data_IF_358761856834
#
_entry.id   IF_358761856834
#
_cell.length_a   1.000
_cell.length_b   1.000
_cell.length_c   1.000
_cell.angle_alpha   90.00
_cell.angle_beta   90.00
_cell.angle_gamma   90.00
#
_symmetry.space_group_name_H-M   'P 1'
#
loop_
_entity.id
_entity.type
_entity.pdbx_description
1 polymer ?
#
# COMPACT_ATOMS: atom_id res chain seq x y z
N UNK A 1 10.50 -13.92 -21.12
CA UNK A 1 10.98 -14.58 -19.89
C UNK A 1 11.23 -13.90 -18.95
N UNK A 2 11.39 -12.10 -19.12
CA UNK A 2 11.45 -10.63 -18.59
C UNK A 2 10.10 -10.31 -17.33
N UNK A 3 8.98 -10.39 -18.25
CA UNK A 3 7.87 -10.27 -17.73
C UNK A 3 7.39 -11.12 -16.19
N UNK A 4 7.63 -12.46 -16.99
CA UNK A 4 7.43 -12.67 -15.28
C UNK A 4 7.95 -12.69 -13.86
N UNK A 5 9.59 -12.82 -14.69
CA UNK A 5 10.17 -11.82 -13.52
C UNK A 5 9.74 -10.87 -12.62
N UNK A 6 9.48 -10.06 -13.43
CA UNK A 6 8.38 -8.66 -12.60
C UNK A 6 7.47 -8.68 -12.28
N UNK A 7 6.57 -9.54 -12.61
CA UNK A 7 5.35 -10.10 -12.05
C UNK A 7 5.40 -11.14 -10.29
N UNK A 8 6.49 -12.01 -10.36
CA UNK A 8 6.48 -12.44 -9.75
C UNK A 8 7.14 -11.67 -8.46
N UNK A 9 7.89 -10.92 -8.92
CA UNK A 9 8.31 -9.88 -7.80
C UNK A 9 7.89 -8.77 -7.36
N UNK A 10 6.79 -8.51 -7.74
CA UNK A 10 5.13 -7.69 -7.79
C UNK A 10 4.54 -8.33 -6.74
N UNK A 11 3.87 -10.00 -7.21
CA UNK A 11 3.27 -10.86 -6.11
C UNK A 11 3.91 -10.74 -5.27
N UNK A 12 5.77 -11.30 -4.40
CA UNK A 12 6.16 -11.54 -3.37
C UNK A 12 6.09 -10.21 -2.68
N UNK A 13 6.51 -9.12 -3.41
CA UNK A 13 6.42 -8.28 -2.76
C UNK A 13 5.37 -7.57 -2.23
N UNK A 14 4.32 -7.58 -2.83
CA UNK A 14 2.88 -7.13 -2.21
C UNK A 14 2.34 -8.28 -1.08
N UNK A 15 2.72 -9.52 -0.91
CA UNK A 15 2.55 -10.54 -0.49
C UNK A 15 2.92 -10.42 1.08
N UNK A 16 4.50 -10.16 0.70
CA UNK A 16 5.43 -9.51 2.52
C UNK A 16 4.86 -8.44 2.70
N UNK A 17 4.34 -7.33 2.56
CA UNK A 17 3.78 -5.99 2.97
C UNK A 17 2.21 -6.57 3.33
N UNK A 18 1.36 -7.53 3.08
CA UNK A 18 0.54 -7.82 3.99
C UNK A 18 0.71 -8.71 4.88
N UNK A 19 1.84 -9.37 4.94
CA UNK A 19 1.86 -10.77 5.92
C UNK A 19 2.54 -9.42 7.17
N UNK A 20 3.67 -8.61 6.73
CA UNK A 20 4.36 -7.89 7.62
C UNK A 20 3.44 -6.69 8.44
N UNK A 21 2.59 -6.16 7.14
CA UNK A 21 1.83 -4.78 7.52
C UNK A 21 0.96 -5.21 8.75
N UNK A 22 -0.43 -6.21 7.69
CA UNK A 22 -1.53 -6.57 8.25
C UNK A 22 -1.29 -7.11 9.23
N UNK A 23 -0.43 -8.13 9.00
CA UNK A 23 -0.24 -9.11 10.07
C UNK A 23 0.53 -8.59 11.88
N UNK A 24 1.22 -7.25 11.88
CA UNK A 24 1.44 -6.50 12.96
C UNK A 24 -0.20 -6.05 12.98
N UNK A 25 -0.73 -5.31 12.45
CA UNK A 25 -2.06 -4.89 12.78
C UNK A 25 -3.01 -5.74 13.77
N UNK A 26 -2.79 -7.49 13.55
CA UNK A 26 -3.67 -8.16 13.60
C UNK A 26 -3.09 -8.71 15.33
N UNK A 27 -1.97 -8.82 15.53
CA UNK A 27 -1.18 -9.35 16.66
C UNK A 27 -1.30 -8.18 17.39
N UNK A 28 -0.82 -6.69 16.97
CA UNK A 28 -0.82 -5.80 18.12
C UNK A 28 -2.13 -4.40 18.72
N UNK A 29 -2.98 -4.99 17.32
CA UNK A 29 -4.16 -3.62 16.83
C UNK A 29 -4.16 -2.60 16.62
N UNK A 30 -4.50 -1.65 16.24
CA UNK A 30 -4.65 -0.19 16.00
C UNK A 30 -5.09 1.22 16.32
N UNK A 31 -5.59 0.20 17.75
CA UNK A 31 -6.31 1.28 18.75
C UNK A 31 -5.56 2.86 18.58
N UNK A 32 -5.97 3.61 18.18
CA UNK A 32 -5.11 5.14 18.39
C UNK A 32 -5.13 5.72 19.44
N UNK A 33 -6.02 5.29 20.54
CA UNK A 33 -5.94 5.88 21.99
C UNK A 33 -4.13 5.54 22.91
N UNK A 34 -4.22 4.36 22.94
CA UNK A 34 -3.00 4.06 23.81
C UNK A 34 -2.30 3.14 22.98
N UNK A 35 -0.93 3.45 23.02
CA UNK A 35 0.25 2.32 23.25
C UNK A 35 1.10 2.52 21.64
N UNK A 36 1.53 1.55 21.66
CA UNK A 36 3.09 0.89 20.68
C UNK A 36 2.81 0.36 19.07
N UNK A 37 1.45 -0.57 19.13
CA UNK A 37 0.95 -0.82 18.30
C UNK A 37 0.46 -0.41 17.04
N UNK A 38 -0.28 0.88 17.62
CA UNK A 38 -0.09 2.22 16.38
C UNK A 38 0.94 2.56 15.62
N UNK A 39 2.16 2.60 16.11
CA UNK A 39 3.61 2.95 16.02
C UNK A 39 4.26 1.76 15.12
N UNK A 40 4.25 0.49 16.01
CA UNK A 40 4.73 -0.47 15.62
C UNK A 40 3.82 -0.98 14.20
N UNK A 41 2.94 -0.72 14.05
CA UNK A 41 2.29 -1.45 12.42
C UNK A 41 2.53 -0.41 11.79
N UNK A 42 2.52 1.04 11.78
CA UNK A 42 3.39 2.18 10.80
C UNK A 42 4.58 1.56 10.89
N UNK A 43 5.79 1.32 11.49
CA UNK A 43 6.70 0.36 11.18
C UNK A 43 6.71 -0.31 10.67
N UNK A 44 5.96 -1.36 10.68
CA UNK A 44 5.82 -2.37 10.18
C UNK A 44 6.20 -2.36 8.38
N UNK A 45 4.80 -1.83 8.30
CA UNK A 45 4.44 -1.24 6.65
C UNK A 45 5.82 -0.97 6.22
N UNK A 46 6.01 -0.02 6.52
CA UNK A 46 7.47 0.91 5.83
C UNK A 46 8.48 0.19 5.79
N UNK A 47 9.32 -0.65 6.71
CA UNK A 47 10.03 -1.53 6.74
C UNK A 47 9.90 -2.42 5.78
N UNK A 48 8.70 -2.98 5.37
CA UNK A 48 8.76 -3.54 4.92
C UNK A 48 8.64 -3.53 3.52
N UNK A 49 8.42 -2.05 2.94
CA UNK A 49 8.83 -1.90 1.87
C UNK A 49 10.24 -1.37 1.67
N UNK A 50 10.97 -1.01 2.26
CA UNK A 50 12.27 -0.95 2.38
C UNK A 50 12.62 -1.89 2.19
N UNK A 51 12.99 -3.38 2.81
CA UNK A 51 13.63 -4.91 2.39
C UNK A 51 13.12 -5.22 1.24
N UNK A 52 11.94 -4.56 1.11
CA UNK A 52 11.16 -5.25 -0.70
C UNK A 52 12.08 -4.30 -1.31
N UNK A 53 11.77 -3.20 -1.40
CA UNK A 53 13.11 -2.68 -2.38
C UNK A 53 14.20 -2.44 -2.69
N UNK A 54 14.81 -2.93 -2.09
CA UNK A 54 16.60 -3.34 -2.05
C UNK A 54 16.56 -4.88 -2.21
N UNK A 55 15.36 -5.78 -2.46
CA UNK A 55 15.25 -7.40 -2.51
C UNK A 55 14.86 -7.30 -4.13
N UNK A 56 13.94 -6.50 -3.91
CA UNK A 56 13.36 -6.48 -5.74
C UNK A 56 12.81 -5.51 -6.45
N UNK A 57 13.49 -4.63 -6.18
CA UNK A 57 13.69 -3.03 -6.68
C UNK A 57 14.43 -2.80 -7.60
N UNK A 58 15.38 -3.64 -8.16
CA UNK A 58 16.14 -3.86 -9.27
C UNK A 58 15.36 -5.09 -10.51
N UNK A 59 14.49 -5.59 -9.60
CA UNK A 59 13.69 -6.66 -10.77
C UNK A 59 12.37 -6.21 -11.44
N UNK A 60 11.44 -5.43 -10.66
CA UNK A 60 10.36 -4.99 -10.92
C UNK A 60 10.39 -3.33 -10.56
N UNK A 61 11.03 -2.64 -9.65
CA UNK A 61 11.06 -1.67 -9.79
C UNK A 61 10.83 -1.09 -8.22
N UNK A 62 9.68 -2.69 -7.57
CA UNK A 62 9.19 -2.94 -6.17
C UNK A 62 8.00 -1.93 -5.83
N UNK A 63 7.24 -1.65 -6.98
CA UNK A 63 6.03 -1.10 -6.75
C UNK A 63 4.65 -1.35 -5.79
N UNK A 64 4.76 -2.67 -5.92
CA UNK A 64 3.89 -3.48 -4.64
C UNK A 64 2.55 -2.45 -4.38
N UNK A 65 1.99 -2.13 -5.27
CA UNK A 65 0.87 -0.97 -5.36
C UNK A 65 0.06 -0.43 -6.80
N UNK A 66 -0.92 -1.20 -6.87
CA UNK A 66 -1.50 -0.42 -8.01
C UNK A 66 -1.47 1.20 -8.10
N UNK A 67 -1.46 2.04 -7.02
CA UNK A 67 -1.47 3.41 -7.06
C UNK A 67 -0.04 3.83 -7.09
N UNK A 68 1.06 3.14 -6.89
CA UNK A 68 1.95 3.81 -7.18
C UNK A 68 2.14 2.93 -8.78
N UNK A 69 1.71 2.38 -9.33
CA UNK A 69 2.29 1.10 -10.64
C UNK A 69 1.34 2.58 -11.85
N UNK A 70 -0.04 3.10 -11.21
CA UNK A 70 -0.78 4.36 -11.73
C UNK A 70 0.21 5.23 -12.07
N UNK A 71 0.96 5.80 -10.87
CA UNK A 71 1.68 7.38 -11.18
C UNK A 71 2.83 6.77 -11.80
N UNK A 72 3.53 6.29 -11.88
CA UNK A 72 4.81 5.51 -12.60
C UNK A 72 4.19 5.39 -14.34
N UNK A 73 3.17 4.76 -14.24
CA UNK A 73 2.47 4.40 -15.61
C UNK A 73 2.39 6.22 -16.41
N UNK A 74 1.12 6.65 -15.29
CA UNK A 74 1.41 8.71 -15.95
C UNK A 74 1.88 9.58 -16.22
N UNK A 75 3.24 9.09 -14.91
CA UNK A 75 4.87 9.46 -15.33
C UNK A 75 5.55 9.11 -16.85
N UNK A 76 4.93 8.31 -17.25
CA UNK A 76 6.06 7.84 -18.53
C UNK A 76 6.85 6.63 -18.27
N UNK A 77 6.82 6.27 -17.18
CA UNK A 77 8.02 5.66 -16.54
C UNK A 77 8.10 3.83 -16.70
N UNK A 78 6.31 3.78 -17.42
CA UNK A 78 5.88 2.13 -17.85
C UNK A 78 5.28 1.91 -18.55
N UNK A 79 4.83 0.80 -19.31
CA UNK A 79 4.13 0.56 -20.46
C UNK A 79 2.87 -0.16 -19.75
N UNK A 80 1.59 0.27 -20.39
CA UNK A 80 0.35 -0.33 -19.86
C UNK A 80 0.57 -1.62 -19.99
N UNK A 81 0.83 -2.80 -20.59
CA UNK A 81 0.48 -3.64 -20.11
C UNK A 81 1.49 -4.43 -19.03
N UNK A 82 2.56 -4.32 -19.12
CA UNK A 82 3.51 -4.15 -17.44
C UNK A 82 2.25 -3.72 -16.23
N UNK A 83 1.67 -2.33 -16.09
CA UNK A 83 0.77 -2.05 -15.14
C UNK A 83 -0.29 -2.82 -15.28
N UNK A 84 -1.29 -3.40 -16.08
CA UNK A 84 -2.43 -4.29 -15.81
C UNK A 84 -1.34 -5.73 -15.24
N UNK A 85 -0.42 -6.06 -15.88
CA UNK A 85 0.22 -7.13 -15.40
C UNK A 85 0.71 -7.09 -13.75
N UNK A 86 1.05 -5.64 -13.22
CA UNK A 86 1.67 -5.74 -12.28
C UNK A 86 0.36 -5.55 -11.15
N UNK A 87 -0.47 -5.02 -11.25
CA UNK A 87 -2.30 -4.64 -10.41
C UNK A 87 -2.49 -5.95 -10.45
N UNK A 88 -2.17 -7.32 -11.43
CA UNK A 88 -2.99 -8.45 -11.03
C UNK A 88 -1.85 -9.18 -10.22
N UNK A 89 -0.76 -9.15 -10.40
CA UNK A 89 0.31 -10.03 -9.48
C UNK A 89 0.03 -9.55 -7.41
N UNK A 90 0.01 -7.69 -7.89
CA UNK A 90 -0.37 -7.49 -6.55
C UNK A 90 -1.45 -7.88 -5.65
N UNK A 91 -2.38 -7.45 -6.67
CA UNK A 91 -3.60 -8.31 -5.71
C UNK A 91 -3.56 -9.44 -5.61
N UNK A 92 -2.83 -10.44 -6.15
CA UNK A 92 -2.82 -12.00 -5.87
C UNK A 92 -2.06 -12.32 -4.53
N UNK A 93 -1.34 -11.46 -4.85
CA UNK A 93 0.18 -11.07 -3.75
C UNK A 93 -0.84 -10.88 -2.33
N UNK A 94 -1.21 -9.85 -2.71
CA UNK A 94 -2.16 -9.30 -1.37
C UNK A 94 -3.18 -10.43 -0.88
N UNK A 95 -4.20 -10.88 -1.26
CA UNK A 95 -4.94 -12.10 -1.45
C UNK A 95 -4.11 -13.42 -0.65
N UNK A 96 -3.22 -13.81 -1.26
CA UNK A 96 -2.34 -14.41 -0.75
C UNK A 96 -1.48 -14.61 0.79
N UNK A 97 -1.38 -13.18 0.77
CA UNK A 97 -0.82 -12.98 1.99
C UNK A 97 -1.69 -13.05 3.10
N UNK A 98 -2.86 -12.51 2.76
CA UNK A 98 -4.17 -12.21 3.62
C UNK A 98 -4.68 -13.66 4.17
N UNK A 99 -4.42 -14.61 3.53
CA UNK A 99 -5.07 -16.07 3.46
C UNK A 99 -4.24 -16.50 4.49
N UNK A 100 -2.73 -16.32 3.83
CA UNK A 100 -1.48 -16.99 4.48
C UNK A 100 -2.03 -16.61 6.29
N UNK A 101 -2.39 -15.46 7.03
CA UNK A 101 -2.59 -14.54 8.06
C UNK A 101 -3.56 -15.35 8.47
N UNK A 102 -4.78 -14.97 8.08
CA UNK A 102 -6.20 -16.04 8.33
C UNK A 102 -5.64 -17.35 8.84
N UNK A 103 -5.04 -18.81 7.89
CA UNK A 103 -4.48 -19.73 8.38
C UNK A 103 -3.44 -19.58 9.35
N UNK A 104 -2.62 -18.65 9.41
CA UNK A 104 -1.57 -18.96 10.76
C UNK A 104 -2.84 -18.40 12.52
N UNK A 105 -3.67 -17.36 12.16
CA UNK A 105 -4.18 -17.25 13.06
C UNK A 105 -5.49 -18.00 13.87
N UNK A 106 -5.59 -18.79 12.68
CA UNK A 106 -6.82 -20.05 13.05
C UNK A 106 -6.20 -21.37 13.41
N UNK A 107 -5.42 -21.70 13.03
CA UNK A 107 -4.51 -23.02 13.67
C UNK A 107 -3.98 -22.67 14.77
N UNK A 108 -3.36 -21.68 15.11
CA UNK A 108 -3.00 -20.96 15.91
C UNK A 108 -3.59 -20.41 17.54
N UNK A 109 -4.75 -20.58 17.13
CA UNK A 109 -6.20 -20.17 17.70
C UNK A 109 -5.48 -18.73 18.55
N UNK A 110 -4.90 -18.03 17.24
CA UNK A 110 -4.25 -16.20 18.12
C UNK A 110 -5.83 -15.20 17.64
N UNK A 111 -5.99 -14.57 18.77
CA UNK A 111 -6.87 -13.22 18.72
C UNK A 111 -6.49 -12.52 17.85
N UNK A 112 -7.66 -12.21 16.94
CA UNK A 112 -7.26 -11.10 15.71
C UNK A 112 -7.39 -9.37 16.52
N UNK A 113 -6.51 -8.97 16.95
CA UNK A 113 -6.96 -7.61 17.55
C UNK A 113 -7.72 -6.49 17.00
N UNK A 114 -7.54 -6.65 15.23
CA UNK A 114 -8.51 -6.10 14.64
C UNK A 114 -9.92 -6.45 14.61
N UNK A 115 -10.52 -7.68 15.76
CA UNK A 115 -11.55 -7.31 16.20
C UNK A 115 -12.36 -8.48 14.61
N UNK A 116 -11.60 -9.28 13.45
CA UNK A 116 -11.67 -9.99 12.72
C UNK A 116 -12.11 -8.81 11.26
N UNK A 117 -11.53 -8.19 11.08
CA UNK A 117 -11.20 -7.00 9.81
C UNK A 117 -9.23 -7.75 9.37
N UNK A 118 -8.87 -8.63 9.83
CA UNK A 118 -7.86 -9.32 9.26
C UNK A 118 -6.60 -7.85 8.91
N UNK A 119 -7.14 -7.08 9.32
CA UNK A 119 -5.96 -5.56 9.24
C UNK A 119 -6.70 -5.09 8.08
N UNK A 120 -7.99 -4.67 7.81
CA UNK A 120 -8.41 -4.01 6.51
C UNK A 120 -8.21 -3.00 6.92
N UNK A 121 -8.85 -2.10 6.08
CA UNK A 121 -9.16 -0.64 5.91
C UNK A 121 -10.79 -0.47 6.09
N UNK A 122 -11.23 0.33 7.12
CA UNK A 122 -12.28 0.89 7.16
C UNK A 122 -12.79 2.80 7.63
N UNK A 123 -13.52 2.97 7.16
CA UNK A 123 -13.80 4.27 7.78
C UNK A 123 -14.62 4.64 9.28
N UNK A 124 -14.51 3.81 10.00
CA UNK A 124 -14.57 4.20 11.55
C UNK A 124 -13.91 5.14 12.06
N UNK A 125 -12.38 5.40 11.76
CA UNK A 125 -11.54 6.38 12.60
C UNK A 125 -12.03 7.84 12.16
N UNK A 126 -12.65 7.91 11.05
CA UNK A 126 -13.61 9.35 10.33
C UNK A 126 -14.75 8.88 10.43
N UNK A 127 -15.60 8.51 11.43
CA UNK A 127 -17.13 8.53 12.02
C UNK A 127 -17.70 7.71 10.93
N UNK A 128 -17.35 7.14 9.72
CA UNK A 128 -18.33 6.35 8.68
C UNK A 128 -18.10 7.69 7.65
N UNK A 129 -17.64 8.71 7.65
CA UNK A 129 -18.13 9.57 6.67
C UNK A 129 -16.97 9.30 5.25
N UNK A 130 -17.74 8.86 4.23
CA UNK A 130 -17.01 9.01 2.82
C UNK A 130 -16.30 9.58 2.61
N UNK A 131 -16.78 10.68 2.19
CA UNK A 131 -16.28 12.27 2.22
C UNK A 131 -14.81 12.11 2.67
N UNK A 132 -14.90 12.67 4.20
CA UNK A 132 -13.28 12.65 4.54
C UNK A 132 -12.71 11.09 4.76
N UNK A 133 -13.04 9.87 4.47
CA UNK A 133 -12.21 8.87 4.08
C UNK A 133 -11.82 8.77 2.52
N UNK A 134 -12.70 9.89 1.77
CA UNK A 134 -11.64 9.90 0.56
C UNK A 134 -10.74 11.35 0.25
N UNK A 135 -10.83 11.75 1.01
CA UNK A 135 -9.89 13.39 1.22
C UNK A 135 -8.81 12.72 1.61
N UNK A 136 -8.73 12.03 3.03
CA UNK A 136 -8.00 11.37 3.84
C UNK A 136 -6.90 10.64 2.73
N UNK A 137 -7.39 9.45 2.40
CA UNK A 137 -7.19 8.52 0.87
C UNK A 137 -6.40 9.17 0.15
N UNK A 138 -6.92 9.90 -0.87
CA UNK A 138 -6.22 11.52 -2.15
C UNK A 138 -5.00 11.67 -1.36
N UNK A 139 -5.02 12.51 -0.32
CA UNK A 139 -3.83 12.95 -0.05
C UNK A 139 -2.91 12.20 0.82
N UNK A 140 -2.64 11.26 1.60
CA UNK A 140 -1.74 10.35 1.89
C UNK A 140 -1.42 9.58 0.36
N UNK A 141 -2.09 9.20 -0.47
CA UNK A 141 -1.84 8.86 -1.30
C UNK A 141 -0.56 9.73 -2.88
N UNK A 142 -1.11 11.04 -2.40
CA UNK A 142 -0.70 12.24 -3.17
C UNK A 142 0.64 12.67 -2.82
N UNK A 143 0.83 12.20 -1.62
CA UNK A 143 2.29 12.42 -0.81
C UNK A 143 2.95 11.44 -0.72
N UNK A 144 2.50 10.26 -0.95
CA UNK A 144 3.48 8.87 -0.77
C UNK A 144 3.81 8.80 -2.28
N UNK A 145 3.09 9.16 -3.13
CA UNK A 145 3.45 8.71 -4.93
C UNK A 145 4.30 10.47 -5.27
N UNK A 146 3.93 11.06 -4.66
CA UNK A 146 5.02 12.28 -5.01
C UNK A 146 6.31 12.06 -4.92
N UNK A 147 6.30 11.29 -3.66
CA UNK A 147 7.83 11.01 -3.21
C UNK A 147 8.43 10.25 -3.70
N UNK A 148 7.45 8.63 -3.88
CA UNK A 148 8.09 7.59 -4.60
C UNK A 148 8.37 8.38 -6.44
N UNK A 149 7.73 9.53 -7.24
CA UNK A 149 8.20 9.69 -8.45
C UNK A 149 9.52 10.37 -8.29
N UNK A 150 9.71 11.63 -7.42
CA UNK A 150 10.81 12.23 -7.16
C UNK A 150 11.82 11.18 -6.83
N UNK A 151 11.77 10.77 -5.88
CA UNK A 151 13.44 9.90 -5.44
C UNK A 151 13.40 8.77 -6.60
N UNK A 152 12.52 8.29 -7.31
CA UNK A 152 12.89 6.91 -8.26
C UNK A 152 13.19 8.33 -9.73
N UNK A 153 13.44 9.27 -10.18
CA UNK A 153 13.59 10.29 -11.15
C UNK A 153 14.92 10.14 -11.56
N UNK A 154 14.93 9.80 -13.12
CA UNK A 154 16.18 10.01 -13.88
C UNK A 154 16.81 11.16 -13.92
N UNK A 155 16.83 12.15 -13.52
CA UNK A 155 17.20 13.32 -13.43
C UNK A 155 18.12 13.66 -11.92
N UNK A 156 17.60 13.43 -11.29
CA UNK A 156 18.09 13.53 -9.80
C UNK A 156 17.86 11.81 -8.77
N UNK A 157 19.20 11.26 -9.49
CA UNK A 157 19.30 9.58 -8.62
C UNK A 157 19.46 9.62 -7.53
N UNK A 158 18.72 9.52 -6.23
CA UNK A 158 19.21 9.17 -5.00
C UNK A 158 19.92 7.89 -4.46
N UNK A 159 20.76 7.54 -5.44
CA UNK A 159 21.04 6.38 -5.57
C UNK A 159 20.81 5.81 -4.93
N UNK A 160 21.56 4.34 -3.70
CA UNK A 160 21.08 3.44 -2.68
C UNK A 160 20.00 3.96 -1.94
N UNK A 161 19.85 5.30 -1.15
CA UNK A 161 18.78 5.55 -0.36
C UNK A 161 17.56 5.12 -0.74
N UNK A 162 17.10 5.42 -2.01
CA UNK A 162 15.72 5.57 -2.59
C UNK A 162 14.51 4.77 -2.14
N UNK A 163 14.84 3.43 -1.85
CA UNK A 163 13.87 2.54 -0.77
C UNK A 163 14.18 2.47 0.68
N UNK A 164 15.03 3.30 1.53
CA UNK A 164 14.74 3.60 2.35
C UNK A 164 13.62 4.85 2.53
N UNK A 165 14.26 5.82 1.80
CA UNK A 165 13.37 7.29 1.95
C UNK A 165 11.56 6.61 1.55
N UNK A 166 11.60 5.84 0.07
CA UNK A 166 9.88 5.60 0.01
C UNK A 166 9.37 4.52 1.08
N UNK A 167 10.22 3.69 2.20
CA UNK A 167 9.92 3.12 3.07
C UNK A 167 9.44 3.68 4.20
N UNK A 168 9.93 5.24 4.59
CA UNK A 168 10.14 5.98 5.97
C UNK A 168 8.72 6.74 5.63
N UNK A 169 8.71 7.17 4.04
CA UNK A 169 7.64 7.85 3.67
C UNK A 169 6.03 7.54 3.75
N UNK A 170 6.23 5.59 4.24
CA UNK A 170 5.17 4.63 3.73
C UNK A 170 5.09 5.20 5.30
N UNK A 171 5.91 4.82 6.07
CA UNK A 171 6.14 4.99 7.28
C UNK A 171 5.05 6.16 8.17
N UNK A 172 5.60 7.24 7.64
CA UNK A 172 4.96 8.69 8.29
C UNK A 172 3.28 9.12 7.74
N UNK A 173 2.81 8.30 6.39
CA UNK A 173 1.85 8.74 5.99
C UNK A 173 1.21 7.79 7.00
N UNK A 174 1.28 6.50 7.78
CA UNK A 174 0.71 5.97 8.21
C UNK A 174 0.21 6.09 9.65
N UNK A 175 1.20 6.71 9.90
CA UNK A 175 1.58 7.59 11.22
C UNK A 175 0.27 8.56 11.75
N UNK A 176 -0.20 9.45 10.41
CA UNK A 176 -1.10 10.09 10.58
C UNK A 176 -2.46 9.06 9.91
N UNK A 177 -2.63 8.37 9.20
CA UNK A 177 -3.92 7.61 8.28
C UNK A 177 -4.12 6.75 8.95
N UNK A 178 -3.25 5.48 9.88
CA UNK A 178 -4.14 4.66 10.84
C UNK A 178 -5.16 5.25 11.63
N UNK A 179 -5.31 5.94 12.30
CA UNK A 179 -6.14 5.97 13.32
C UNK A 179 -7.43 6.80 12.02
N UNK A 180 -7.52 6.75 11.07
CA UNK A 180 -8.22 7.95 10.26
C UNK A 180 -9.12 6.91 9.37
N UNK A 181 -8.31 5.88 8.39
CA UNK A 181 -8.90 4.80 7.81
C UNK A 181 -8.31 3.63 7.57
N UNK A 182 -7.20 3.68 8.62
CA UNK A 182 -6.02 2.39 8.95
C UNK A 182 -4.83 2.56 7.54
N UNK A 183 -5.06 3.40 6.65
CA UNK A 183 -4.29 4.05 5.69
C UNK A 183 -4.35 2.69 4.65
N UNK A 184 -4.94 2.98 3.77
CA UNK A 184 -4.85 2.10 2.02
C UNK A 184 -3.40 2.89 1.35
N UNK A 185 -3.70 3.77 1.26
CA UNK A 185 -2.77 4.68 -0.10
C UNK A 185 -2.36 3.55 -1.60
N UNK A 186 -2.74 2.17 -0.52
CA UNK A 186 -2.63 0.77 -1.95
C UNK A 186 -3.90 -0.31 -2.04
N UNK A 187 -4.31 0.27 -3.11
CA UNK A 187 -6.13 -0.59 -3.56
C UNK A 187 -5.50 -2.26 -3.21
N UNK A 188 -4.44 -2.78 -3.91
CA UNK A 188 -4.07 -4.38 -3.72
C UNK A 188 -4.12 -4.73 -1.94
N UNK A 189 -3.25 -3.79 -1.05
CA UNK A 189 -3.38 -3.89 0.23
C UNK A 189 -4.64 -3.89 0.88
N UNK A 190 -5.55 -3.28 0.22
CA UNK A 190 -6.82 -3.33 1.04
C UNK A 190 -7.61 -4.21 0.59
N UNK A 191 -7.51 -4.44 -0.82
CA UNK A 191 -8.32 -6.06 -1.68
C UNK A 191 -8.18 -7.32 -0.82
N UNK A 192 -7.00 -7.62 -0.27
CA UNK A 192 -6.18 -8.23 -0.01
C UNK A 192 -7.00 -8.78 1.45
N UNK A 193 -7.30 -8.21 2.36
CA UNK A 193 -7.65 -8.43 4.09
C UNK A 193 -9.40 -8.39 3.90
N UNK A 194 -9.99 -7.77 2.99
CA UNK A 194 -11.32 -7.07 3.08
C UNK A 194 -11.87 -8.53 2.39
N UNK A 195 -11.30 -9.12 1.30
CA UNK A 195 -11.61 -10.34 0.93
C UNK A 195 -11.70 -11.53 2.17
N UNK A 196 -10.81 -11.68 2.66
CA UNK A 196 -10.52 -12.48 3.31
C UNK A 196 -11.51 -12.41 4.80
N UNK A 197 -11.17 -10.68 4.86
CA UNK A 197 -12.29 -11.01 5.89
C UNK A 197 -13.93 -11.36 5.76
N UNK A 198 -14.33 -11.33 4.47
CA UNK A 198 -15.37 -11.00 4.14
C UNK A 198 -15.46 -13.23 4.02
N UNK A 199 -15.17 -13.74 3.47
CA UNK A 199 -14.80 -15.28 4.11
C UNK A 199 -14.90 -15.59 5.10
N UNK A 200 -14.68 -14.89 5.92
CA UNK A 200 -14.55 -15.11 7.51
C UNK A 200 -15.68 -14.35 7.79
N UNK A 201 -16.74 -14.16 7.66
CA UNK A 201 -18.14 -13.33 7.69
C UNK A 201 -17.98 -12.06 8.18
N UNK A 202 -17.62 -11.71 7.90
CA UNK A 202 -16.95 -10.07 8.23
C UNK A 202 -16.72 -9.24 6.86
N UNK A 203 -18.01 -8.96 6.42
CA UNK A 203 -18.42 -8.02 5.11
C UNK A 203 -18.27 -6.40 5.17
N UNK A 204 -17.97 -5.93 6.37
CA UNK A 204 -17.61 -4.66 6.38
C UNK A 204 -16.83 -3.46 5.76
N UNK A 205 -15.69 -4.46 5.86
CA UNK A 205 -14.72 -3.68 4.45
C UNK A 205 -14.69 -3.60 3.11
N UNK A 206 -15.38 -4.95 2.72
CA UNK A 206 -15.90 -5.35 1.34
C UNK A 206 -16.38 -3.95 1.18
N UNK A 207 -17.74 -3.54 1.75
CA UNK A 207 -18.87 -2.10 1.43
C UNK A 207 -18.29 -0.77 1.12
N UNK A 208 -17.28 -0.47 1.95
CA UNK A 208 -16.04 0.59 1.49
C UNK A 208 -15.06 0.11 0.94
N UNK A 209 -14.93 -0.95 0.58
CA UNK A 209 -13.47 -0.99 -0.42
C UNK A 209 -12.91 -0.22 -1.63
N UNK A 210 -14.35 0.25 -2.49
CA UNK A 210 -14.23 1.08 -3.33
C UNK A 210 -13.49 2.46 -2.70
N UNK A 211 -13.99 3.06 -2.03
CA UNK A 211 -13.12 4.32 -1.88
C UNK A 211 -11.64 3.83 -1.08
N UNK A 212 -11.17 2.90 -0.81
CA UNK A 212 -9.51 2.61 -0.58
C UNK A 212 -8.87 1.90 -2.42
N UNK A 213 -10.06 1.80 -3.73
CA UNK A 213 -9.58 1.60 -4.71
C UNK A 213 -9.92 2.97 -5.39
N UNK A 214 -10.57 3.61 -5.30
CA UNK A 214 -10.41 4.70 -6.22
C UNK A 214 -9.92 6.23 -5.64
N UNK A 215 -9.82 6.50 -4.05
CA UNK A 215 -8.99 7.49 -3.97
C UNK A 215 -7.55 7.36 -3.52
N UNK A 216 -6.58 6.26 -3.51
CA UNK A 216 -5.55 6.03 -4.10
C UNK A 216 -5.35 6.65 -5.65
N UNK A 217 -5.89 5.61 -6.51
CA UNK A 217 -5.70 5.93 -7.61
C UNK A 217 -5.82 7.46 -8.16
N UNK A 218 -6.83 8.35 -7.59
CA UNK A 218 -7.05 9.46 -7.75
C UNK A 218 -5.80 10.51 -7.36
N UNK A 219 -5.06 10.25 -6.01
CA UNK A 219 -4.10 10.71 -5.04
C UNK A 219 -2.67 10.37 -6.28
N UNK A 220 -2.82 8.98 -6.82
CA UNK A 220 -1.31 8.75 -7.71
C UNK A 220 -1.85 9.79 -9.04
N UNK A 221 -2.61 9.89 -9.64
CA UNK A 221 -2.91 10.81 -10.74
C UNK A 221 -2.13 12.48 -10.39
N UNK A 222 -3.30 12.74 -9.50
CA UNK A 222 -2.56 14.15 -9.20
C UNK A 222 -0.88 14.01 -8.85
N UNK A 223 -0.27 13.12 -8.48
CA UNK A 223 0.80 13.07 -8.15
C UNK A 223 1.66 13.48 -9.43
N UNK A 224 1.07 12.74 -10.38
CA UNK A 224 2.02 12.12 -11.88
C UNK A 224 1.64 13.28 -11.99
N UNK A 225 -0.11 14.52 -12.67
CA UNK A 225 0.41 15.59 -13.00
C UNK A 225 1.33 16.75 -12.26
N UNK A 226 1.30 16.53 -11.33
CA UNK A 226 1.93 17.84 -9.86
C UNK A 226 3.77 17.37 -10.79
N UNK A 227 3.89 16.30 -10.31
CA UNK A 227 5.64 15.34 -11.24
C UNK A 227 5.73 15.82 -12.40
N UNK A 228 5.27 15.75 -13.28
CA UNK A 228 5.04 16.01 -14.95
C UNK A 228 5.26 17.81 -15.08
N UNK A 229 4.46 18.67 -14.23
CA UNK A 229 4.69 19.88 -14.47
C UNK A 229 6.09 20.49 -13.96
N UNK A 230 6.41 19.90 -12.85
CA UNK A 230 7.78 20.10 -12.29
C UNK A 230 9.01 19.84 -13.25
N UNK A 231 8.93 18.51 -14.02
CA UNK A 231 9.85 18.07 -14.79
C UNK A 231 10.15 18.64 -16.10
N UNK A 232 8.55 19.19 -16.80
CA UNK A 232 8.65 19.74 -17.89
C UNK A 232 9.22 21.00 -17.70
N UNK A 233 9.72 22.48 -16.58
CA UNK A 233 10.13 23.25 -16.71
C UNK A 233 11.68 23.27 -16.55
N UNK A 234 12.11 22.13 -16.66
CA UNK A 234 13.49 21.69 -17.49
C UNK A 234 14.43 21.47 -18.24
N UNK A 235 13.59 21.47 -19.21
CA UNK A 235 14.16 21.35 -20.09
C UNK A 235 14.50 22.67 -21.05
N UNK A 236 14.91 24.21 -20.33
CA UNK A 236 16.03 24.75 -20.69
C UNK A 236 17.40 24.74 -20.15
#
# INVERSE_FOLDING_TARGET
MDSLRKYTAEFIGTFVLVIMGCGTAMLVGCASVVGSGYLLTALAFGLAVVGMAYCVGNISGCHINPAVSLGVLLSGGMKIWTFVGYVVAQCLGALAGAGVLALVFDLGNIIDMTTGLYGSNTLEGVGGSVAAGLIVEILLTFIFVLVVLGVTSKNHPHGSFGGLIIGLTLTLVHILGIGLTGTSVNPARSIGPAFVAAMNGNTRPLSVLWVFVVAPLVGAALAAAVYKFWESGKKE
#
